data_IF_480148377690
#
_entry.id   IF_480148377690
#
_cell.length_a   1.000
_cell.length_b   1.000
_cell.length_c   1.000
_cell.angle_alpha   90.00
_cell.angle_beta   90.00
_cell.angle_gamma   90.00
#
_symmetry.space_group_name_H-M   'P 1'
#
loop_
_entity.id
_entity.type
_entity.pdbx_description
1 polymer ?
#
# COMPACT_ATOMS: atom_id res chain seq x y z
N UNK A 1 0.82 1.00 -1.56
CA UNK A 1 0.18 1.64 -0.52
C UNK A 1 -1.23 2.28 -0.73
N UNK A 2 -1.84 2.31 0.41
CA UNK A 2 -3.43 3.16 0.50
C UNK A 2 -3.66 3.88 1.43
N UNK A 3 -3.77 4.85 0.71
CA UNK A 3 -4.19 6.34 2.32
C UNK A 3 -5.74 6.21 2.66
N UNK A 4 -5.88 5.82 3.60
CA UNK A 4 -7.19 4.90 4.46
C UNK A 4 -7.80 6.30 4.88
N UNK A 5 -7.23 7.31 5.73
CA UNK A 5 -7.68 8.34 5.87
C UNK A 5 -6.58 9.52 6.39
N UNK A 6 -7.12 10.79 5.91
CA UNK A 6 -6.88 12.16 6.27
C UNK A 6 -5.66 12.26 4.64
N UNK A 7 -4.94 13.15 5.37
CA UNK A 7 -4.12 13.78 3.93
C UNK A 7 -2.36 14.19 4.50
N UNK A 8 -2.01 14.50 3.52
CA UNK A 8 -0.59 14.99 3.76
C UNK A 8 0.25 14.90 2.46
N UNK A 9 1.91 14.85 2.71
CA UNK A 9 2.50 15.00 1.33
C UNK A 9 3.47 14.10 1.54
N UNK A 10 3.74 13.43 0.53
CA UNK A 10 4.08 12.56 -0.13
C UNK A 10 5.66 12.96 -1.05
N UNK A 11 6.86 13.14 -0.91
CA UNK A 11 7.85 13.10 -1.12
C UNK A 11 8.68 12.13 -1.50
N UNK A 12 8.33 11.52 -2.93
CA UNK A 12 9.15 9.94 -3.43
C UNK A 12 9.81 10.78 -4.18
N UNK A 13 11.00 10.53 -4.78
CA UNK A 13 12.45 10.81 -5.61
C UNK A 13 12.34 12.34 -5.46
N UNK A 14 12.40 12.89 -4.59
CA UNK A 14 12.97 14.14 -4.62
C UNK A 14 11.09 15.19 -5.67
N UNK A 15 10.02 14.29 -5.28
CA UNK A 15 8.63 15.15 -6.19
C UNK A 15 7.89 14.81 -4.94
N UNK A 16 7.51 16.09 -4.89
CA UNK A 16 6.47 16.42 -3.43
C UNK A 16 4.74 16.11 -3.90
N UNK A 17 4.18 15.23 -3.54
CA UNK A 17 2.76 14.72 -4.45
C UNK A 17 2.33 14.96 -2.92
N UNK A 18 0.59 15.89 -3.01
CA UNK A 18 -0.21 16.05 -1.54
C UNK A 18 -1.08 14.53 -2.45
N UNK A 19 -1.30 14.00 -1.20
CA UNK A 19 -1.66 12.50 -0.76
C UNK A 19 -3.26 12.67 -0.32
N UNK A 20 -4.16 12.04 -0.26
CA UNK A 20 -5.65 11.99 0.67
C UNK A 20 -6.25 10.49 0.00
N UNK A 21 -7.04 10.63 0.93
CA UNK A 21 -7.89 9.27 1.52
C UNK A 21 -8.71 8.74 0.06
N UNK A 22 -8.32 7.72 -0.34
CA UNK A 22 -8.60 6.68 -1.39
C UNK A 22 -7.27 6.54 -2.36
N UNK A 23 -6.34 7.43 -2.26
CA UNK A 23 -5.28 7.44 -2.92
C UNK A 23 -4.43 5.88 -2.90
N UNK A 24 -3.65 5.53 -4.46
CA UNK A 24 -3.04 4.46 -3.60
C UNK A 24 -1.79 4.44 -5.05
N UNK A 25 -0.92 3.99 -4.09
CA UNK A 25 0.54 4.07 -5.42
C UNK A 25 1.38 2.80 -4.80
N UNK A 26 2.15 2.58 -5.93
CA UNK A 26 3.60 1.70 -6.01
C UNK A 26 4.79 2.19 -5.42
N UNK A 27 5.18 1.81 -4.63
CA UNK A 27 6.52 2.44 -4.09
C UNK A 27 7.51 0.63 -4.25
N UNK A 28 8.43 1.33 -5.03
CA UNK A 28 9.54 0.05 -5.88
C UNK A 28 10.77 0.22 -4.58
N UNK A 29 11.77 -1.19 -4.73
CA UNK A 29 13.12 -1.44 -4.49
C UNK A 29 13.48 0.10 -5.26
N UNK A 30 14.72 0.98 -4.60
CA UNK A 30 15.25 1.65 -4.92
C UNK A 30 14.44 2.99 -4.96
N UNK A 31 12.79 3.21 -4.59
CA UNK A 31 12.42 4.56 -4.60
C UNK A 31 12.59 5.09 -2.92
N UNK A 32 12.88 6.31 -3.23
CA UNK A 32 12.97 6.97 -1.86
C UNK A 32 12.84 7.95 -1.17
N UNK A 33 11.83 7.69 -0.18
CA UNK A 33 10.48 8.25 0.19
C UNK A 33 10.42 8.91 1.92
N UNK A 34 9.94 9.81 2.07
CA UNK A 34 9.44 10.37 3.13
C UNK A 34 7.36 11.27 3.21
N UNK A 35 7.17 11.29 3.93
CA UNK A 35 5.81 12.13 4.23
C UNK A 35 6.29 12.99 5.18
N UNK A 36 5.58 14.33 4.65
CA UNK A 36 5.21 15.41 5.58
C UNK A 36 4.16 16.10 5.75
N UNK A 37 3.39 16.98 6.59
CA UNK A 37 2.52 17.43 7.03
C UNK A 37 0.81 16.51 7.59
N UNK A 38 1.70 15.85 7.99
CA UNK A 38 0.75 14.40 8.83
C UNK A 38 -0.54 13.99 9.75
N UNK A 39 -1.14 15.16 9.34
CA UNK A 39 -1.88 16.04 10.26
C UNK A 39 -2.80 14.68 10.46
N UNK A 40 -3.90 13.75 9.62
CA UNK A 40 -4.80 13.07 9.93
C UNK A 40 -4.55 11.60 9.02
N UNK A 41 -3.02 11.76 8.31
CA UNK A 41 -2.85 10.58 7.12
C UNK A 41 -2.99 9.61 8.02
N UNK A 42 -3.13 8.54 7.59
CA UNK A 42 -3.40 6.89 8.00
C UNK A 42 -2.89 6.29 6.78
N UNK A 43 -1.90 5.20 6.54
CA UNK A 43 -1.72 4.39 5.61
C UNK A 43 -2.17 2.76 5.95
N UNK A 44 -2.38 2.52 4.67
CA UNK A 44 -2.39 1.20 4.50
C UNK A 44 -1.14 0.43 3.52
N UNK A 45 -0.13 -0.69 4.38
CA UNK A 45 1.37 -0.94 3.88
C UNK A 45 0.96 -2.16 3.27
N UNK A 46 0.64 -2.48 2.13
CA UNK A 46 0.84 -3.90 1.39
C UNK A 46 2.39 -4.18 1.06
N UNK A 47 3.06 -5.10 1.54
CA UNK A 47 4.54 -5.26 1.43
C UNK A 47 4.12 -6.70 0.09
N UNK A 48 4.77 -6.71 -0.64
CA UNK A 48 5.03 -7.74 -1.52
C UNK A 48 6.13 -8.14 -1.83
N UNK A 49 6.19 -9.68 -1.48
CA UNK A 49 7.51 -9.95 -1.84
C UNK A 49 7.87 -10.92 -2.82
N UNK A 50 8.96 -10.31 -3.62
CA UNK A 50 8.72 -10.40 -5.80
C UNK A 50 9.68 -11.77 -5.64
N UNK A 51 10.32 -12.51 -4.33
CA UNK A 51 10.77 -13.88 -4.60
C UNK A 51 10.54 -14.60 -4.00
N UNK A 52 8.93 -14.58 -4.25
CA UNK A 52 7.31 -15.70 -3.88
C UNK A 52 6.69 -15.64 -5.45
N UNK A 53 6.53 -16.70 -6.37
CA UNK A 53 5.58 -16.50 -7.15
C UNK A 53 4.17 -15.91 -6.81
N UNK A 54 3.60 -15.57 -7.13
CA UNK A 54 2.07 -15.16 -6.79
C UNK A 54 1.46 -15.83 -8.04
N UNK A 55 0.45 -17.59 -7.57
CA UNK A 55 0.03 -18.21 -8.64
C UNK A 55 -1.55 -17.88 -8.90
N UNK A 56 -2.23 -16.75 -7.97
CA UNK A 56 -3.69 -16.47 -8.48
C UNK A 56 -4.10 -15.14 -9.44
N UNK A 57 -3.00 -14.59 -9.52
CA UNK A 57 -3.25 -13.37 -10.51
C UNK A 57 -1.86 -13.21 -11.26
N UNK A 58 -2.28 -13.51 -12.56
CA UNK A 58 -1.45 -13.76 -13.72
C UNK A 58 -1.57 -12.08 -14.09
N UNK A 59 0.30 -11.94 -14.71
CA UNK A 59 0.35 -10.33 -15.22
C UNK A 59 0.74 -9.12 -13.69
N UNK A 60 0.60 -9.57 -12.57
CA UNK A 60 0.68 -8.48 -11.31
C UNK A 60 1.35 -7.81 -11.55
N UNK A 61 3.09 -7.65 -12.18
CA UNK A 61 3.83 -6.87 -12.26
C UNK A 61 3.46 -5.77 -12.97
N UNK A 62 2.63 -6.00 -14.10
CA UNK A 62 2.17 -5.15 -15.18
C UNK A 62 1.03 -4.20 -14.81
N UNK A 63 0.23 -4.65 -13.71
CA UNK A 63 -0.64 -3.68 -12.96
C UNK A 63 0.15 -3.07 -12.08
N UNK A 64 1.00 -3.50 -11.12
CA UNK A 64 1.17 -2.76 -10.29
C UNK A 64 1.87 -1.27 -10.88
N UNK A 65 2.71 -1.66 -12.51
CA UNK A 65 3.18 -0.29 -13.04
C UNK A 65 2.63 0.80 -13.33
N UNK A 66 1.34 0.06 -13.21
CA UNK A 66 0.43 1.68 -13.79
C UNK A 66 -0.03 2.46 -12.55
N UNK A 67 0.32 1.97 -11.39
CA UNK A 67 0.53 2.41 -10.03
C UNK A 67 1.57 3.12 -9.37
N UNK A 68 2.71 3.17 -10.12
CA UNK A 68 4.35 3.40 -9.89
C UNK A 68 4.09 4.79 -9.66
N UNK A 69 5.12 4.78 -9.06
CA UNK A 69 5.59 6.67 -8.37
C UNK A 69 6.60 7.19 -9.28
N UNK A 70 7.35 6.07 -10.03
CA UNK A 70 8.42 6.91 -10.94
C UNK A 70 8.12 7.16 -12.40
N UNK A 71 6.13 6.82 -12.73
CA UNK A 71 5.52 7.77 -13.94
C UNK A 71 5.06 8.95 -12.93
N UNK A 72 4.99 10.20 -13.71
CA UNK A 72 4.48 11.30 -12.80
C UNK A 72 2.69 11.01 -13.02
N UNK A 73 2.32 11.50 -12.33
CA UNK A 73 0.71 11.00 -11.61
C UNK A 73 0.28 9.98 -11.98
N UNK A 74 0.55 8.80 -11.59
CA UNK A 74 0.18 7.79 -11.61
C UNK A 74 -0.49 7.31 -9.90
N UNK A 75 -1.06 7.74 -10.12
CA UNK A 75 -1.97 7.15 -8.82
C UNK A 75 -3.42 7.14 -8.68
N UNK A 76 -3.66 5.86 -8.39
CA UNK A 76 -4.81 4.92 -8.19
C UNK A 76 -5.53 5.50 -7.33
N UNK A 77 -7.11 5.60 -7.49
CA UNK A 77 -7.83 5.92 -6.50
C UNK A 77 -9.18 4.87 -6.74
N UNK A 78 -9.08 4.60 -4.93
CA UNK A 78 -10.35 3.64 -4.80
C UNK A 78 -11.23 4.60 -4.66
N UNK A 79 -12.50 3.80 -5.06
CA UNK A 79 -13.94 4.77 -4.53
C UNK A 79 -14.07 4.29 -3.44
N UNK A 80 -14.75 4.70 -2.20
CA UNK A 80 -15.12 4.92 -0.95
C UNK A 80 -15.50 2.81 -0.18
N UNK A 81 -16.66 2.48 -1.80
CA UNK A 81 -17.07 1.47 -1.27
C UNK A 81 -15.56 0.30 -1.59
N UNK A 82 -15.37 0.59 -2.82
CA UNK A 82 -13.83 -0.34 -2.60
C UNK A 82 -12.80 -0.05 -1.58
N UNK A 83 -12.25 1.08 -1.10
CA UNK A 83 -11.39 0.86 0.08
C UNK A 83 -12.37 0.43 1.16
N UNK A 84 -13.23 0.80 1.80
CA UNK A 84 -13.93 0.08 2.78
C UNK A 84 -14.12 -1.40 2.93
N UNK A 85 -14.18 -1.92 1.47
CA UNK A 85 -13.92 -3.30 1.34
C UNK A 85 -12.32 -3.92 1.12
N UNK A 86 -11.64 -2.90 0.75
CA UNK A 86 -10.43 -3.28 0.93
C UNK A 86 -9.80 -3.50 2.52
N UNK A 87 -10.69 -2.66 3.79
CA UNK A 87 -10.27 -2.37 5.15
C UNK A 87 -10.72 -4.03 5.52
N UNK A 88 -11.71 -4.18 5.29
CA UNK A 88 -12.16 -5.30 5.38
C UNK A 88 -11.42 -6.73 5.50
N UNK A 89 -10.86 -6.70 4.07
CA UNK A 89 -10.19 -7.71 3.83
C UNK A 89 -9.05 -7.88 4.58
N UNK A 90 -8.37 -6.54 4.94
CA UNK A 90 -6.94 -6.51 5.75
C UNK A 90 -7.67 -6.76 6.82
N UNK A 91 -8.66 -6.58 7.81
CA UNK A 91 -8.99 -7.48 8.87
C UNK A 91 -8.79 -8.46 9.23
N UNK A 92 -10.07 -9.30 8.24
CA UNK A 92 -9.98 -10.66 7.80
C UNK A 92 -8.35 -10.90 7.82
N UNK A 93 -7.29 -11.09 7.11
CA UNK A 93 -5.96 -11.18 7.22
C UNK A 93 -5.60 -11.50 8.21
N UNK A 94 -5.60 -10.65 9.06
CA UNK A 94 -5.12 -10.31 10.50
C UNK A 94 -5.57 -10.55 11.62
N UNK A 95 -7.24 -11.45 11.41
CA UNK A 95 -8.08 -12.56 12.22
C UNK A 95 -6.98 -13.45 12.97
N UNK A 96 -7.18 -13.18 13.73
CA UNK A 96 -6.33 -14.73 15.04
C UNK A 96 -6.39 -15.91 14.42
N UNK A 97 -7.58 -16.35 13.71
CA UNK A 97 -7.65 -17.32 12.94
C UNK A 97 -6.73 -17.66 11.60
N UNK A 98 -6.19 -16.59 10.66
CA UNK A 98 -5.49 -16.52 9.69
C UNK A 98 -3.68 -16.20 9.98
N UNK A 99 -3.81 -15.35 11.32
CA UNK A 99 -2.33 -14.74 11.67
C UNK A 99 -1.67 -16.01 12.29
N UNK A 100 -1.95 -17.31 12.51
CA UNK A 100 -1.38 -18.52 12.43
C UNK A 100 -1.07 -19.68 11.54
N UNK A 101 -1.36 -18.96 10.43
CA UNK A 101 -1.10 -19.75 9.04
C UNK A 101 -0.06 -18.82 8.20
N UNK A 102 0.14 -17.99 8.66
CA UNK A 102 0.56 -16.74 7.65
C UNK A 102 1.86 -16.15 8.63
N UNK A 103 2.29 -16.18 10.12
CA UNK A 103 3.71 -15.92 10.49
C UNK A 103 4.15 -16.67 11.06
N UNK A 104 4.23 -17.91 10.55
CA UNK A 104 5.62 -18.90 11.17
C UNK A 104 6.58 -19.08 10.01
N UNK A 105 5.93 -18.71 8.62
CA UNK A 105 7.02 -18.84 7.21
C UNK A 105 7.54 -17.99 6.44
N UNK A 106 6.93 -16.54 7.02
CA UNK A 106 7.60 -15.48 6.33
C UNK A 106 7.92 -14.00 7.36
N UNK A 107 9.47 -13.84 7.34
CA UNK A 107 9.55 -12.35 8.22
C UNK A 107 8.59 -11.31 8.36
N UNK A 108 8.17 -11.11 9.26
CA UNK A 108 7.74 -9.87 9.81
C UNK A 108 6.69 -9.22 8.64
N UNK A 109 5.35 -9.78 8.37
CA UNK A 109 4.82 -8.39 8.04
C UNK A 109 4.47 -7.54 9.01
N UNK A 110 5.39 -6.53 9.48
CA UNK A 110 5.49 -5.32 9.86
C UNK A 110 4.39 -4.57 9.52
N UNK A 111 3.32 -4.17 10.33
CA UNK A 111 2.41 -2.63 9.88
C UNK A 111 2.96 -2.18 11.03
N UNK A 112 3.03 -0.87 11.06
CA UNK A 112 3.47 0.82 11.67
C UNK A 112 2.42 1.31 11.65
N UNK A 113 1.51 1.85 12.31
CA UNK A 113 0.71 2.28 12.45
C UNK A 113 1.35 3.71 13.64
N UNK A 114 1.95 4.86 12.36
CA UNK A 114 1.96 5.89 12.85
C UNK A 114 1.18 7.30 12.84
#
# INVERSE_FOLDING_TARGET
MIVEEGHGLHVINGRPLYIQQGDVFYVQPGDVHYYDELGTLKLINVLINPAVAFGYLQQMEGLLQQLSAQRAACYGWLAPETRSYCRELVEKIFSPALRRRIIPRYGSLSFSSW
#
